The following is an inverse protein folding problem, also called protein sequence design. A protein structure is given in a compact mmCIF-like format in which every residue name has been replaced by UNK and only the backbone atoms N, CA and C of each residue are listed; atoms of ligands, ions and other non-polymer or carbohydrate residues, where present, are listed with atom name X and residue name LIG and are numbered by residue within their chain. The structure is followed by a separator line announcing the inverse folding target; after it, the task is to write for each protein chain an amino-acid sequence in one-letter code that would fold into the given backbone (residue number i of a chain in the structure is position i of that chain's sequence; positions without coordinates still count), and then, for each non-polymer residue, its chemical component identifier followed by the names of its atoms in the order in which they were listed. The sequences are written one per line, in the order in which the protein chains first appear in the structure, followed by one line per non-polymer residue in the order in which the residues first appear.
data_IF_057368643557
#
_entry.id   IF_057368643557
#
_cell.length_a   1.000
_cell.length_b   1.000
_cell.length_c   1.000
_cell.angle_alpha   90.00
_cell.angle_beta   90.00
_cell.angle_gamma   90.00
#
_symmetry.space_group_name_H-M   'P 1'
#
loop_
_entity.id
_entity.type
_entity.pdbx_description
1 polymer ?
#
# COMPACT_ATOMS: atom_id res chain seq x y z
N UNK A 1 -12.80 -10.85 -4.71
CA UNK A 1 -11.46 -11.40 -4.34
C UNK A 1 -10.18 -11.04 -5.01
N UNK A 2 -9.38 -10.83 -4.58
CA UNK A 2 -8.25 -10.34 -5.28
C UNK A 2 -7.51 -11.82 -5.91
N UNK A 3 -7.71 -12.92 -5.72
CA UNK A 3 -6.78 -14.15 -5.88
C UNK A 3 -6.13 -14.72 -6.83
N UNK A 4 -6.66 -13.68 -8.31
CA UNK A 4 -5.63 -14.31 -9.49
C UNK A 4 -4.53 -13.29 -9.75
N UNK A 5 -3.85 -13.39 -10.88
CA UNK A 5 -2.60 -12.77 -11.11
C UNK A 5 -3.35 -11.06 -11.68
N UNK A 6 -4.44 -11.22 -11.81
CA UNK A 6 -4.84 -9.65 -11.99
C UNK A 6 -5.94 -9.03 -10.76
N UNK A 7 -5.69 -9.72 -9.53
CA UNK A 7 -6.50 -9.34 -8.16
C UNK A 7 -5.18 -8.26 -7.94
N UNK A 8 -3.94 -8.05 -7.90
CA UNK A 8 -3.11 -6.88 -7.77
C UNK A 8 -3.25 -5.79 -8.99
N UNK A 9 -3.51 -6.10 -9.57
CA UNK A 9 -3.92 -5.09 -10.54
C UNK A 9 -4.98 -4.25 -10.51
N UNK A 10 -5.98 -5.07 -10.17
CA UNK A 10 -7.27 -4.26 -10.03
C UNK A 10 -7.14 -3.50 -8.59
N UNK A 11 -6.19 -4.20 -7.67
CA UNK A 11 -6.19 -2.94 -6.95
C UNK A 11 -5.01 -2.12 -6.81
N UNK A 12 -4.14 -2.20 -7.71
CA UNK A 12 -3.50 -1.14 -7.83
C UNK A 12 -4.17 0.29 -8.67
N UNK A 13 -5.55 -0.71 -9.53
CA UNK A 13 -6.49 0.51 -10.30
C UNK A 13 -7.02 1.46 -9.40
N UNK A 14 -7.40 0.59 -8.78
CA UNK A 14 -8.21 1.14 -7.83
C UNK A 14 -7.25 2.59 -6.38
N UNK A 15 -6.20 1.75 -6.11
CA UNK A 15 -5.14 2.80 -5.56
C UNK A 15 -4.95 4.38 -6.25
N UNK A 16 -4.73 4.07 -7.60
CA UNK A 16 -4.21 4.72 -8.63
C UNK A 16 -5.51 5.64 -8.26
N UNK A 17 -6.53 5.47 -8.95
CA UNK A 17 -8.23 6.29 -8.73
C UNK A 17 -8.03 7.12 -7.71
N UNK A 18 -7.76 6.70 -6.50
CA UNK A 18 -7.69 6.86 -5.17
C UNK A 18 -6.56 8.18 -4.69
N UNK A 19 -5.30 7.59 -5.26
CA UNK A 19 -3.81 8.60 -5.30
C UNK A 19 -4.63 9.95 -6.06
N UNK A 20 -4.91 9.38 -7.07
CA UNK A 20 -4.94 10.54 -8.26
C UNK A 20 -5.33 12.19 -7.71
N UNK A 21 -6.28 12.46 -7.02
CA UNK A 21 -6.94 13.96 -6.54
C UNK A 21 -6.11 14.00 -5.05
N UNK A 22 -5.25 13.40 -4.74
CA UNK A 22 -4.18 13.46 -3.41
C UNK A 22 -2.71 13.53 -2.93
N UNK A 23 -2.25 13.83 -4.83
CA UNK A 23 -0.86 13.94 -4.77
C UNK A 23 -0.11 15.15 -4.72
N UNK A 24 -1.59 16.34 -4.68
CA UNK A 24 -1.18 17.75 -4.49
C UNK A 24 -0.99 17.75 -2.55
N UNK A 25 -1.68 17.23 -1.97
CA UNK A 25 -1.52 16.67 -0.28
C UNK A 25 -0.29 15.82 0.44
N UNK A 26 0.18 14.88 -0.85
CA UNK A 26 1.48 13.65 -0.54
C UNK A 26 2.68 14.87 -0.33
N UNK A 27 2.81 15.47 -1.52
CA UNK A 27 3.91 16.41 -1.88
C UNK A 27 3.54 17.15 -0.65
N UNK A 28 2.59 18.18 -0.11
CA UNK A 28 3.06 19.17 0.96
C UNK A 28 2.91 18.74 2.37
N UNK A 29 2.53 16.77 2.50
CA UNK A 29 2.80 16.30 3.72
C UNK A 29 3.53 15.06 3.56
N UNK A 30 5.14 15.08 3.83
CA UNK A 30 5.95 14.44 3.21
C UNK A 30 5.58 12.65 4.01
N UNK A 31 5.43 12.93 5.35
CA UNK A 31 4.96 12.15 6.26
C UNK A 31 3.70 11.54 6.21
N UNK A 32 2.50 11.78 4.93
CA UNK A 32 1.29 11.56 5.14
C UNK A 32 1.53 10.57 4.25
N UNK A 33 0.70 9.46 4.65
CA UNK A 33 0.00 7.66 4.09
C UNK A 33 -1.05 7.55 3.65
N UNK A 34 -1.92 6.38 2.89
CA UNK A 34 -2.92 6.37 2.27
C UNK A 34 -2.68 5.01 2.48
N UNK A 35 -3.73 4.50 3.33
CA UNK A 35 -4.52 3.35 3.24
C UNK A 35 -4.75 2.53 1.71
N UNK A 36 -4.19 1.82 0.85
CA UNK A 36 -4.05 1.38 -0.16
C UNK A 36 -4.68 -0.19 0.11
N UNK A 37 -5.49 -0.65 -1.34
CA UNK A 37 -5.61 -1.97 -1.38
C UNK A 37 -3.96 -3.27 -1.84
N UNK A 38 -2.74 -1.97 -2.16
CA UNK A 38 -1.95 -2.64 -2.54
C UNK A 38 -0.78 -2.45 -1.21
N UNK A 39 -1.61 -1.65 -0.69
CA UNK A 39 -0.59 -1.33 1.13
C UNK A 39 -0.34 -0.08 1.29
N UNK A 40 0.09 0.23 2.23
CA UNK A 40 0.22 1.85 2.96
C UNK A 40 1.51 3.05 2.07
N UNK A 41 0.61 3.36 1.38
CA UNK A 41 1.24 4.16 0.13
C UNK A 41 1.35 5.46 0.33
N UNK A 42 2.57 5.84 -0.21
CA UNK A 42 3.47 7.07 -0.21
C UNK A 42 3.85 7.98 -0.99
N UNK A 43 3.84 9.06 -1.06
CA UNK A 43 4.86 9.37 -2.47
C UNK A 43 6.28 10.26 -1.38
N UNK A 44 7.22 9.77 -1.83
CA UNK A 44 9.10 10.00 -1.63
C UNK A 44 9.22 11.43 -2.75
N UNK A 45 10.38 11.83 -1.90
CA UNK A 45 11.05 13.19 -2.51
C UNK A 45 11.05 12.86 -4.22
N UNK A 46 11.65 12.04 -4.66
CA UNK A 46 11.48 11.18 -6.14
C UNK A 46 10.41 11.40 -6.92
N UNK A 47 9.53 12.11 -6.06
CA UNK A 47 8.02 11.55 -6.65
C UNK A 47 7.64 10.20 -7.37
N UNK A 48 8.32 9.25 -6.36
CA UNK A 48 7.33 7.85 -6.60
C UNK A 48 6.72 7.55 -5.55
N UNK A 49 5.49 6.73 -5.79
CA UNK A 49 4.85 6.17 -5.44
C UNK A 49 5.98 4.97 -4.38
N UNK A 50 6.09 4.89 -2.96
CA UNK A 50 6.38 3.69 -1.97
C UNK A 50 5.27 2.99 -1.71
N UNK A 51 5.24 1.50 -1.23
CA UNK A 51 4.12 0.94 -0.92
C UNK A 51 4.93 0.38 0.76
N UNK A 52 4.29 0.27 1.73
CA UNK A 52 4.67 -0.50 3.18
C UNK A 52 3.48 -1.50 2.94
N UNK A 53 4.07 -2.85 2.79
CA UNK A 53 3.68 -3.70 2.60
C UNK A 53 3.53 -4.67 4.41
N UNK A 54 2.00 -5.14 4.81
CA UNK A 54 1.90 -6.17 5.60
C UNK A 54 3.04 -6.98 5.55
N UNK A 55 3.33 -7.72 6.63
CA UNK A 55 4.15 -8.94 6.43
C UNK A 55 3.11 -9.88 7.32
N UNK A 56 3.13 -11.10 7.24
CA UNK A 56 2.98 -12.05 7.81
C UNK A 56 3.49 -13.81 7.56
N UNK A 57 3.57 -14.38 8.84
CA UNK A 57 4.44 -15.56 8.93
C UNK A 57 3.29 -17.00 8.75
N UNK A 58 4.15 -18.20 8.64
CA UNK A 58 3.52 -19.15 8.56
C UNK A 58 3.61 -19.58 9.50
N UNK A 59 2.52 -20.13 10.96
CA UNK A 59 2.90 -20.79 11.59
C UNK A 59 1.81 -22.00 12.08
N UNK A 60 2.38 -23.12 12.40
CA UNK A 60 1.41 -24.18 12.39
C UNK A 60 0.84 -24.41 10.84
N UNK A 61 1.05 -24.10 10.06
CA UNK A 61 0.43 -24.44 8.39
C UNK A 61 -0.37 -22.43 8.55
N UNK A 62 -0.67 -22.35 9.42
CA UNK A 62 -1.92 -20.97 9.41
C UNK A 62 -1.08 -20.00 8.77
N UNK A 63 -1.83 -18.55 7.95
CA UNK A 63 -1.25 -17.44 7.98
C UNK A 63 -1.59 -16.40 9.01
N UNK A 64 0.28 -16.19 9.93
CA UNK A 64 -0.25 -15.20 11.01
C UNK A 64 0.43 -13.54 10.22
N UNK A 65 -0.78 -12.88 10.62
CA UNK A 65 -0.35 -11.31 10.35
C UNK A 65 1.01 -10.87 11.28
N UNK A 66 1.77 -10.54 11.01
CA UNK A 66 2.76 -9.80 11.57
C UNK A 66 2.91 -8.06 12.29
N UNK A 67 2.87 -7.91 13.39
CA UNK A 67 2.70 -6.41 13.03
C UNK A 67 2.82 -5.47 12.61
N UNK A 68 2.90 -4.34 12.51
CA UNK A 68 3.39 -3.70 11.07
C UNK A 68 4.58 -2.93 11.91
N UNK A 69 5.63 -3.34 10.92
CA UNK A 69 6.68 -2.74 11.44
C UNK A 69 7.07 -0.98 11.53
N UNK A 70 6.68 -0.18 12.58
CA UNK A 70 6.68 0.90 12.04
C UNK A 70 8.46 0.84 11.48
N UNK A 71 7.96 2.05 10.66
CA UNK A 71 9.93 2.88 10.05
C UNK A 71 10.36 3.09 10.98
#
# INVERSE_FOLDING_TARGET
QAAGSLGRLYAMGIDAYRLAPRLAQLKAMPDSRIDGLSGSLSLNPGRRVERQLPWAEFVDGKIQRLPDTAP
#
